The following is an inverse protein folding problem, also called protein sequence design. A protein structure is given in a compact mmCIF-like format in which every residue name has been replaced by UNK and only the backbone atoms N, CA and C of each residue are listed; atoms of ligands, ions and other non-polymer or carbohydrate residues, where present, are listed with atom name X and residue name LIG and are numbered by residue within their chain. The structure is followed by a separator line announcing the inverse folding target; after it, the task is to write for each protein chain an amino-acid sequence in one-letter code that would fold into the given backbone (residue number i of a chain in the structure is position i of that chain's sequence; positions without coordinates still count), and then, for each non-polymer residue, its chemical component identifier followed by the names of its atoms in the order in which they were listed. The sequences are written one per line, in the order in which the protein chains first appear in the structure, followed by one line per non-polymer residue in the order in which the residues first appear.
data_IF_497938309704
#
_entry.id   IF_497938309704
#
_cell.length_a   1.000
_cell.length_b   1.000
_cell.length_c   1.000
_cell.angle_alpha   90.00
_cell.angle_beta   90.00
_cell.angle_gamma   90.00
#
_symmetry.space_group_name_H-M   'P 1'
#
loop_
_entity.id
_entity.type
_entity.pdbx_description
1 polymer ?
#
# COMPACT_ATOMS: atom_id res chain seq x y z
N UNK A 1 -5.07 -25.91 -5.70
CA UNK A 1 -5.41 -25.88 -4.61
C UNK A 1 -5.47 -25.51 -3.24
N UNK A 2 -6.07 -25.12 -2.53
CA UNK A 2 -4.89 -23.76 -1.72
C UNK A 2 -5.65 -24.36 0.12
N UNK A 3 -6.42 -25.29 0.11
CA UNK A 3 -6.68 -26.01 1.57
C UNK A 3 -8.52 -26.55 1.54
N UNK A 4 -8.30 -27.10 2.82
CA UNK A 4 -9.82 -27.52 2.82
C UNK A 4 -10.82 -26.08 2.62
N UNK A 5 -12.09 -26.66 3.06
CA UNK A 5 -13.17 -25.59 3.23
C UNK A 5 -13.09 -24.11 2.95
N UNK A 6 -13.51 -23.58 3.25
CA UNK A 6 -13.51 -21.63 3.18
C UNK A 6 -11.95 -21.63 2.93
N UNK A 7 -10.67 -22.10 2.78
CA UNK A 7 -9.15 -21.93 2.74
C UNK A 7 -9.07 -21.04 1.57
N UNK A 8 -9.60 -21.30 0.74
CA UNK A 8 -9.69 -20.61 -0.54
C UNK A 8 -10.20 -18.84 -0.62
N UNK A 9 -11.36 -18.68 -0.08
CA UNK A 9 -11.96 -17.57 0.15
C UNK A 9 -11.45 -16.85 1.28
N UNK A 10 -10.76 -17.28 2.51
CA UNK A 10 -10.40 -16.67 3.03
C UNK A 10 -8.76 -16.33 2.50
N UNK A 11 -7.95 -16.98 1.24
CA UNK A 11 -6.98 -16.25 1.11
C UNK A 11 -7.49 -15.19 0.12
N UNK A 12 -8.35 -15.28 -0.92
CA UNK A 12 -9.12 -14.21 -1.49
C UNK A 12 -9.50 -12.98 -0.72
N UNK A 13 -9.78 -13.14 0.38
CA UNK A 13 -10.06 -11.95 1.12
C UNK A 13 -8.95 -11.42 1.75
N UNK A 14 -8.05 -11.73 1.95
CA UNK A 14 -6.67 -11.56 2.67
C UNK A 14 -5.97 -10.67 1.51
N UNK A 15 -6.01 -11.21 0.22
CA UNK A 15 -5.36 -10.62 -0.77
C UNK A 15 -6.22 -8.93 -1.41
N UNK A 16 -7.70 -8.83 -1.06
CA UNK A 16 -8.03 -7.58 -0.94
C UNK A 16 -7.74 -6.51 -0.25
N UNK A 17 -7.80 -7.55 0.99
CA UNK A 17 -7.00 -6.80 2.45
C UNK A 17 -5.33 -6.02 1.63
N UNK A 18 -4.86 -6.51 1.26
CA UNK A 18 -3.69 -6.34 0.51
C UNK A 18 -3.56 -5.24 -0.84
N UNK A 19 -4.23 -5.49 -1.16
CA UNK A 19 -4.82 -4.61 -2.63
C UNK A 19 -5.44 -3.45 -1.88
N UNK A 20 -6.45 -3.15 -0.73
CA UNK A 20 -6.55 -1.91 -0.30
C UNK A 20 -5.21 -1.47 0.66
N UNK A 21 -4.65 -1.69 0.90
CA UNK A 21 -3.27 -1.19 1.19
C UNK A 21 -2.01 -1.11 0.52
N UNK A 22 -1.90 -1.56 -0.09
CA UNK A 22 -1.31 -1.55 -1.36
C UNK A 22 -1.38 0.08 -2.38
N UNK A 23 -3.16 0.37 -3.00
CA UNK A 23 -3.79 1.29 -2.70
C UNK A 23 -3.81 2.88 -2.40
N UNK A 24 -3.47 2.69 -0.86
CA UNK A 24 -3.39 3.58 0.36
C UNK A 24 -1.93 4.30 0.30
N UNK A 25 -1.03 2.92 -0.05
CA UNK A 25 -0.17 3.29 0.29
C UNK A 25 0.61 4.21 -1.00
N UNK A 26 0.11 3.99 -2.27
CA UNK A 26 0.13 4.64 -3.26
C UNK A 26 -0.39 6.02 -3.17
N UNK A 27 -1.34 6.19 -2.83
CA UNK A 27 -2.27 7.43 -2.12
C UNK A 27 -1.22 8.46 -1.87
N UNK A 28 -0.98 7.80 -0.65
CA UNK A 28 -0.48 8.61 0.06
C UNK A 28 0.95 9.66 -0.40
N UNK A 29 1.42 8.43 -1.20
CA UNK A 29 2.90 8.84 -2.04
C UNK A 29 2.76 9.65 -3.15
N UNK A 30 1.00 9.40 -3.71
CA UNK A 30 0.98 10.60 -4.46
C UNK A 30 0.45 12.06 -3.70
N UNK A 31 -0.28 11.54 -2.69
CA UNK A 31 -0.81 13.14 -1.71
C UNK A 31 0.82 14.29 -1.63
N UNK A 32 1.56 12.92 -0.91
CA UNK A 32 2.84 13.58 -1.00
C UNK A 32 3.50 14.75 -2.00
N UNK A 33 3.53 13.63 -2.80
CA UNK A 33 4.30 14.44 -3.98
C UNK A 33 3.33 15.63 -4.98
N UNK A 34 2.28 15.37 -4.52
CA UNK A 34 1.27 16.79 -5.52
C UNK A 34 0.96 17.61 -4.56
N UNK A 35 0.59 17.28 -3.10
CA UNK A 35 0.64 18.60 -2.59
C UNK A 35 1.81 19.21 -1.31
N UNK A 36 2.70 18.16 -1.47
CA UNK A 36 4.37 18.02 0.22
C UNK A 36 4.90 19.12 -1.61
N UNK A 37 5.50 18.46 -2.44
CA UNK A 37 5.98 19.13 -3.75
C UNK A 37 5.82 19.65 -4.79
N UNK A 38 4.86 19.65 -4.92
CA UNK A 38 4.03 20.81 -5.57
C UNK A 38 4.01 20.05 -7.10
N UNK A 39 4.20 18.73 -7.02
CA UNK A 39 3.97 18.21 -8.35
C UNK A 39 3.04 17.93 -9.55
N UNK A 40 3.10 18.27 -10.94
CA UNK A 40 1.93 17.95 -11.84
C UNK A 40 1.68 16.55 -12.33
N UNK A 41 0.60 16.64 -12.38
CA UNK A 41 0.14 15.19 -13.34
C UNK A 41 0.86 14.72 -14.04
N UNK A 42 1.78 15.59 -15.09
CA UNK A 42 2.50 14.55 -15.92
C UNK A 42 3.93 14.34 -15.00
N UNK A 43 4.57 15.39 -14.31
CA UNK A 43 5.80 14.95 -13.42
C UNK A 43 5.03 13.33 -12.30
N UNK A 44 4.20 13.63 -12.04
CA UNK A 44 3.77 12.25 -11.14
C UNK A 44 3.79 11.23 -11.74
N UNK A 45 3.08 11.28 -13.58
CA UNK A 45 2.70 10.43 -14.21
C UNK A 45 4.57 9.58 -14.40
N UNK A 46 5.22 10.12 -14.87
CA UNK A 46 6.59 9.83 -15.34
C UNK A 46 7.20 9.12 -14.33
N UNK A 47 7.17 10.00 -12.40
CA UNK A 47 7.76 9.27 -11.48
C UNK A 47 7.30 7.94 -11.28
N UNK A 48 5.95 7.72 -11.58
CA UNK A 48 5.37 6.22 -11.28
C UNK A 48 6.01 5.64 -12.40
N UNK A 49 6.06 5.62 -13.81
CA UNK A 49 6.32 4.98 -14.60
C UNK A 49 7.82 4.71 -14.37
N UNK A 50 8.95 5.27 -13.55
CA UNK A 50 10.21 5.33 -13.38
C UNK A 50 10.37 4.15 -12.10
N UNK A 51 8.97 4.41 -11.26
CA UNK A 51 9.29 3.37 -10.07
C UNK A 51 8.76 1.65 -10.55
N UNK A 52 8.15 1.88 -11.91
CA UNK A 52 7.04 0.78 -12.06
C UNK A 52 8.88 -0.16 -13.23
N UNK A 53 9.48 0.64 -13.65
CA UNK A 53 10.79 -0.09 -13.66
C UNK A 53 11.98 -0.92 -13.00
N UNK A 54 11.46 -0.70 -11.71
CA UNK A 54 12.26 -1.04 -10.67
C UNK A 54 11.56 -2.29 -9.37
N UNK A 55 11.82 -1.92 -7.82
CA UNK A 55 11.60 -2.89 -7.31
C UNK A 55 10.15 -2.61 -7.16
N UNK A 56 9.36 -1.66 -7.39
CA UNK A 56 8.46 -1.22 -6.72
C UNK A 56 7.30 -1.82 -8.12
N UNK A 57 8.14 -2.52 -9.53
CA UNK A 57 7.00 -3.08 -10.56
C UNK A 57 6.11 -3.77 -9.94
N UNK A 58 4.85 -3.33 -10.61
CA UNK A 58 3.50 -3.86 -10.19
C UNK A 58 2.40 -3.13 -11.22
N UNK A 59 1.47 -4.22 -11.35
CA UNK A 59 0.45 -3.27 -11.59
C UNK A 59 -0.32 -2.33 -11.43
N UNK A 60 -0.75 -2.28 -10.19
CA UNK A 60 -1.06 -0.71 -9.34
C UNK A 60 -0.37 0.50 -9.40
N UNK A 61 1.17 -0.09 -9.40
CA UNK A 61 2.04 1.54 -9.74
C UNK A 61 2.43 1.71 -11.14
N UNK A 62 1.94 0.53 -12.08
CA UNK A 62 1.44 0.48 -13.46
C UNK A 62 0.32 1.94 -14.06
N UNK A 63 -0.83 1.17 -13.74
CA UNK A 63 -2.12 1.92 -14.07
C UNK A 63 -2.03 3.27 -13.21
N UNK A 64 -1.71 3.86 -12.11
CA UNK A 64 -1.36 4.85 -11.33
C UNK A 64 -0.99 5.97 -12.07
N UNK A 65 0.56 5.29 -12.75
CA UNK A 65 1.06 6.55 -13.77
C UNK A 65 0.06 6.30 -15.20
N UNK A 66 -0.56 5.71 -15.60
CA UNK A 66 -1.42 5.64 -16.87
C UNK A 66 -3.17 6.78 -16.32
N UNK A 67 -3.05 6.90 -15.12
CA UNK A 67 -4.58 7.59 -14.39
C UNK A 67 -4.14 8.67 -14.61
N UNK A 68 -2.86 8.67 -14.07
CA UNK A 68 -2.27 10.21 -13.66
C UNK A 68 -2.07 11.14 -14.83
N UNK A 69 -1.72 10.73 -16.15
CA UNK A 69 -1.44 11.13 -17.10
C UNK A 69 -2.79 10.98 -18.43
N UNK A 70 -4.16 10.50 -17.77
CA UNK A 70 -5.36 10.39 -18.71
C UNK A 70 -6.15 12.16 -18.49
N UNK A 71 -6.57 12.20 -19.95
CA UNK A 71 -7.17 13.38 -20.26
C UNK A 71 -8.45 12.68 -20.61
N UNK A 72 -9.53 13.51 -20.44
CA UNK A 72 -10.69 13.65 -21.24
C UNK A 72 -10.71 14.77 -22.25
N UNK A 73 -11.87 14.72 -22.84
CA UNK A 73 -11.75 15.24 -24.52
C UNK A 73 -11.63 16.79 -24.58
N UNK A 74 -12.02 17.44 -23.51
CA UNK A 74 -12.13 19.01 -23.13
C UNK A 74 -10.52 19.19 -22.45
N UNK A 75 -9.42 18.16 -22.33
CA UNK A 75 -7.99 18.77 -21.98
C UNK A 75 -7.35 18.56 -20.20
N UNK A 76 -8.46 18.17 -19.30
CA UNK A 76 -8.69 18.00 -18.44
C UNK A 76 -8.26 16.91 -17.57
N UNK A 77 -7.66 16.97 -16.74
CA UNK A 77 -7.02 15.63 -16.03
C UNK A 77 -8.22 14.83 -15.49
N UNK A 78 -8.62 13.61 -15.98
CA UNK A 78 -9.59 13.02 -15.35
C UNK A 78 -10.25 12.61 -13.99
N UNK A 79 -8.47 12.38 -13.38
CA UNK A 79 -8.07 12.68 -11.87
C UNK A 79 -8.45 13.98 -10.93
N UNK A 80 -8.25 14.83 -11.73
CA UNK A 80 -8.83 15.81 -11.20
C UNK A 80 -10.28 16.12 -10.74
N UNK A 81 -11.01 15.62 -11.58
CA UNK A 81 -12.41 15.24 -11.87
C UNK A 81 -13.35 14.58 -10.86
N UNK A 82 -12.61 13.39 -10.27
CA UNK A 82 -12.73 12.65 -9.39
C UNK A 82 -13.28 12.36 -8.10
N UNK A 83 -14.77 12.47 -7.82
CA UNK A 83 -14.92 12.63 -6.60
C UNK A 83 -14.29 11.84 -5.51
N UNK A 84 -13.54 12.75 -4.18
CA UNK A 84 -12.55 12.02 -3.31
C UNK A 84 -13.43 10.98 -2.42
N UNK A 85 -14.57 10.49 -2.61
CA UNK A 85 -14.95 9.38 -2.13
C UNK A 85 -14.93 7.97 -2.43
N UNK A 86 -13.81 7.19 -1.73
CA UNK A 86 -13.91 5.71 -2.17
C UNK A 86 -14.60 4.83 -1.43
N UNK A 87 -15.45 4.16 -2.95
CA UNK A 87 -16.26 3.50 -2.06
C UNK A 87 -15.41 2.00 -2.12
N UNK A 88 -15.73 0.65 -1.49
CA UNK A 88 -15.71 -0.27 -0.73
C UNK A 88 -16.79 -1.20 -0.73
N UNK A 89 -16.25 -2.56 -0.85
CA UNK A 89 -17.48 -3.95 -1.50
C UNK A 89 -17.46 -4.76 0.22
N UNK A 90 -16.99 -4.29 1.15
CA UNK A 90 -16.70 -4.93 2.22
C UNK A 90 -15.56 -6.28 2.44
N UNK A 91 -14.96 -6.75 1.70
CA UNK A 91 -13.69 -7.60 1.79
C UNK A 91 -12.75 -7.04 2.44
N UNK A 92 -12.42 -5.87 2.39
CA UNK A 92 -10.71 -5.48 3.11
C UNK A 92 -11.56 -5.08 4.71
N UNK A 93 -12.99 -4.61 4.78
CA UNK A 93 -13.48 -5.16 6.37
C UNK A 93 -13.40 -6.14 6.71
N UNK A 94 -13.94 -7.29 6.17
CA UNK A 94 -13.58 -8.80 6.32
C UNK A 94 -12.59 -8.77 6.69
N UNK A 95 -11.35 -8.61 6.23
CA UNK A 95 -9.95 -9.16 6.65
C UNK A 95 -9.72 -8.28 8.00
N UNK A 96 -9.74 -7.09 8.19
CA UNK A 96 -9.80 -6.25 9.70
C UNK A 96 -10.88 -6.88 10.12
N UNK A 97 -11.38 -7.34 10.43
CA UNK A 97 -12.72 -8.11 11.14
C UNK A 97 -11.79 -9.47 11.39
N UNK A 98 -11.47 -9.88 10.70
CA UNK A 98 -11.16 -11.40 11.13
C UNK A 98 -9.61 -11.45 11.80
N UNK A 99 -8.50 -10.32 11.48
CA UNK A 99 -7.60 -10.24 12.30
C UNK A 99 -8.18 -9.77 13.36
N UNK A 100 -8.67 -9.04 14.08
CA UNK A 100 -9.32 -8.58 15.63
C UNK A 100 -9.47 -10.38 16.07
N UNK A 101 -10.34 -10.68 15.62
CA UNK A 101 -11.14 -12.25 16.08
C UNK A 101 -9.39 -13.49 16.05
N UNK A 102 -8.56 -13.42 15.52
CA UNK A 102 -7.63 -14.08 15.53
C UNK A 102 -6.51 -12.96 16.43
N UNK A 103 -6.60 -11.82 17.03
CA UNK A 103 -5.42 -11.15 17.81
C UNK A 103 -4.19 -11.24 17.03
N UNK A 104 -4.40 -10.72 15.43
CA UNK A 104 -2.92 -10.70 14.59
C UNK A 104 -3.24 -9.56 14.44
N UNK A 105 -2.16 -8.27 14.88
CA UNK A 105 -1.99 -6.81 14.45
C UNK A 105 -1.79 -6.96 13.23
N UNK A 106 -2.75 -6.25 12.51
CA UNK A 106 -2.47 -6.19 11.00
C UNK A 106 -3.52 -4.43 10.80
N UNK A 107 -2.47 -3.82 11.31
CA UNK A 107 -2.55 -2.12 11.03
C UNK A 107 -2.81 -1.47 9.75
N UNK A 108 -1.76 -1.89 9.15
CA UNK A 108 -2.23 -0.75 7.50
C UNK A 108 -3.36 -1.38 6.74
N UNK A 109 -3.80 -2.32 6.64
CA UNK A 109 -4.70 -2.91 6.12
C UNK A 109 -6.15 -2.57 6.85
N UNK A 110 -5.88 -1.80 7.99
CA UNK A 110 -7.28 -1.80 9.00
C UNK A 110 -7.25 0.00 8.50
N UNK A 111 -5.91 0.57 8.60
CA UNK A 111 -5.85 1.66 8.47
C UNK A 111 -6.28 2.09 7.09
N UNK A 112 -6.09 1.26 5.78
CA UNK A 112 -6.66 1.47 4.69
C UNK A 112 -7.97 1.21 4.30
N UNK A 113 -8.77 0.26 4.94
CA UNK A 113 -10.37 0.46 5.38
C UNK A 113 -10.69 1.79 5.79
N UNK A 114 -10.18 2.59 7.07
CA UNK A 114 -10.29 3.73 7.99
C UNK A 114 -10.43 5.13 6.81
N UNK A 115 -9.14 5.16 5.95
CA UNK A 115 -8.81 6.01 4.98
C UNK A 115 -10.04 5.94 4.02
N UNK A 116 -10.75 5.16 3.45
CA UNK A 116 -12.13 5.09 2.80
C UNK A 116 -13.15 5.40 3.25
N UNK A 117 -13.43 5.23 4.87
CA UNK A 117 -14.74 5.67 5.68
C UNK A 117 -14.50 6.99 5.52
N UNK A 118 -13.05 7.54 6.10
CA UNK A 118 -12.98 8.93 6.31
C UNK A 118 -13.14 9.44 4.70
N UNK A 119 -13.11 9.19 4.04
CA UNK A 119 -13.12 9.95 2.39
C UNK A 119 -14.62 9.72 2.42
N UNK A 120 -15.31 8.97 2.89
CA UNK A 120 -16.77 8.88 2.25
C UNK A 120 -17.56 9.91 3.44
N UNK A 121 -16.76 10.89 4.28
CA UNK A 121 -17.77 11.36 4.85
C UNK A 121 -17.43 13.06 4.47
N UNK A 122 -17.35 13.32 3.17
CA UNK A 122 -16.82 14.37 2.08
C UNK A 122 -17.61 15.48 3.19
N UNK A 123 -18.66 15.63 3.44
CA UNK A 123 -19.45 16.71 3.61
C UNK A 123 -18.81 16.85 5.22
N UNK A 124 -18.18 16.53 6.01
CA UNK A 124 -17.84 17.10 7.12
C UNK A 124 -16.40 17.18 7.15
N UNK A 125 -15.93 16.45 5.96
CA UNK A 125 -14.29 17.17 5.51
C UNK A 125 -14.42 18.10 5.46
N UNK A 126 -15.07 19.04 4.38
CA UNK A 126 -15.22 20.56 3.60
C UNK A 126 -15.94 21.19 4.80
N UNK A 127 -16.50 20.64 5.43
CA UNK A 127 -17.35 21.71 7.31
C UNK A 127 -16.01 22.15 7.56
N UNK A 128 -15.29 20.61 7.93
CA UNK A 128 -13.99 20.51 9.33
C UNK A 128 -12.67 21.52 8.35
N UNK A 129 -12.34 21.70 7.40
CA UNK A 129 -11.67 22.39 6.06
C UNK A 129 -11.65 23.71 6.71
N UNK A 130 -13.04 23.95 6.59
CA UNK A 130 -13.59 25.58 6.81
C UNK A 130 -13.12 26.41 8.52
N UNK A 131 -13.48 25.36 9.38
CA UNK A 131 -13.00 25.17 11.02
C UNK A 131 -11.61 25.51 11.41
N UNK A 132 -11.38 23.93 10.76
CA UNK A 132 -9.30 23.64 11.56
C UNK A 132 -8.34 24.59 10.73
N UNK A 133 -7.44 24.79 11.68
CA UNK A 133 -6.23 25.13 11.26
C UNK A 133 -5.05 23.86 11.02
N UNK A 134 -4.24 23.97 9.80
CA UNK A 134 -2.97 22.74 9.68
C UNK A 134 -1.81 24.07 9.92
N UNK A 135 -0.79 23.15 10.05
CA UNK A 135 0.04 23.94 10.03
C UNK A 135 0.80 24.74 8.11
N UNK A 136 1.59 25.25 8.05
CA UNK A 136 2.15 26.01 6.61
C UNK A 136 3.30 24.69 6.01
N UNK A 137 2.67 24.88 4.59
CA UNK A 137 3.40 23.53 4.23
C UNK A 137 5.32 24.36 4.22
N UNK A 138 5.86 23.40 4.87
CA UNK A 138 7.60 23.38 4.24
C UNK A 138 7.90 23.12 2.87
N UNK A 139 8.44 23.70 2.20
CA UNK A 139 9.05 24.16 1.15
C UNK A 139 10.33 22.59 1.03
N UNK A 140 10.64 22.45 0.35
CA UNK A 140 11.95 21.36 0.48
C UNK A 140 12.29 22.26 -1.03
N UNK A 141 13.95 22.72 -0.47
CA UNK A 141 14.60 22.79 -1.72
C UNK A 141 14.83 22.37 -2.79
N UNK A 142 14.97 22.85 -3.80
CA UNK A 142 15.37 22.24 -5.49
C UNK A 142 15.93 21.39 -5.48
N UNK A 143 17.47 21.41 -4.33
CA UNK A 143 18.62 20.56 -4.46
C UNK A 143 18.08 19.36 -4.09
N UNK A 144 17.08 19.11 -3.13
CA UNK A 144 16.60 17.99 -2.39
C UNK A 144 15.56 17.45 -2.69
N UNK A 145 14.85 17.63 -3.63
CA UNK A 145 13.59 17.46 -4.30
C UNK A 145 14.02 15.63 -4.52
N UNK A 146 15.48 15.41 -5.36
CA UNK A 146 15.75 14.36 -6.18
C UNK A 146 15.84 13.08 -4.96
N UNK A 147 16.51 13.65 -4.05
CA UNK A 147 16.82 12.81 -2.68
C UNK A 147 15.52 12.56 -1.88
N UNK A 148 14.30 13.56 -2.05
CA UNK A 148 13.44 13.27 -1.26
C UNK A 148 12.68 12.30 -2.05
N UNK A 149 12.17 12.21 -3.38
CA UNK A 149 11.65 11.30 -4.24
C UNK A 149 12.00 9.97 -4.06
N UNK A 150 13.54 10.21 -3.82
CA UNK A 150 13.91 8.07 -3.74
C UNK A 150 13.63 7.72 -1.81
N UNK A 151 13.61 9.14 -1.13
CA UNK A 151 13.04 8.35 0.41
C UNK A 151 11.67 8.06 0.08
N UNK A 152 10.91 8.36 -0.42
CA UNK A 152 9.01 8.39 -0.64
C UNK A 152 9.47 7.14 -1.42
N UNK A 153 10.10 6.85 -2.43
CA UNK A 153 10.03 5.21 -2.91
C UNK A 153 10.37 4.10 -1.75
N UNK A 154 11.54 4.36 -1.28
CA UNK A 154 11.88 3.35 -0.50
C UNK A 154 10.67 3.56 0.55
N UNK A 155 10.11 4.15 0.96
CA UNK A 155 8.92 4.30 2.53
C UNK A 155 8.35 3.79 1.38
N UNK A 156 7.58 4.08 0.37
CA UNK A 156 6.00 2.93 -0.38
C UNK A 156 6.62 1.60 -0.15
N UNK A 157 8.11 1.66 -1.13
CA UNK A 157 8.56 -0.06 -1.07
C UNK A 157 8.31 -0.52 0.69
N UNK A 158 8.91 -0.23 1.35
CA UNK A 158 9.41 -0.96 2.48
C UNK A 158 7.32 -1.08 3.49
N UNK A 159 6.81 0.42 3.50
CA UNK A 159 5.11 -0.06 3.63
C UNK A 159 4.42 -1.03 3.29
N UNK A 160 4.70 -1.53 1.58
CA UNK A 160 4.27 -2.72 1.05
C UNK A 160 4.63 -4.21 1.60
N UNK A 161 6.22 -3.91 2.18
CA UNK A 161 7.02 -5.08 2.90
C UNK A 161 5.93 -5.20 3.91
N UNK A 162 5.69 -4.73 4.78
CA UNK A 162 5.02 -4.76 6.14
C UNK A 162 3.64 -4.75 5.73
N UNK A 163 2.64 -4.00 4.94
CA UNK A 163 1.82 -4.72 4.98
C UNK A 163 1.62 -6.30 4.67
N UNK A 164 2.51 -6.68 3.80
CA UNK A 164 2.30 -8.16 2.98
C UNK A 164 3.17 -9.18 4.51
N UNK A 165 3.92 -8.62 4.87
CA UNK A 165 4.38 -9.06 6.47
C UNK A 165 2.98 -9.72 7.35
N UNK A 166 2.37 -8.22 7.23
CA UNK A 166 0.96 -8.67 8.46
C UNK A 166 0.02 -9.26 7.59
N UNK A 167 -0.60 -9.57 6.56
CA UNK A 167 -1.00 -10.16 5.81
C UNK A 167 -0.27 -11.70 5.64
N UNK A 168 0.55 -12.35 5.58
CA UNK A 168 0.73 -13.61 5.49
C UNK A 168 1.33 -13.61 6.53
N UNK A 169 1.18 -13.30 8.11
CA UNK A 169 1.28 -13.05 9.45
C UNK A 169 -0.47 -13.71 9.65
N UNK A 170 -1.60 -13.13 9.09
CA UNK A 170 -2.80 -13.49 9.61
C UNK A 170 -3.21 -14.74 9.11
N UNK A 171 -2.51 -14.83 7.53
CA UNK A 171 -2.92 -16.09 6.80
C UNK A 171 -2.20 -17.57 7.35
N UNK A 172 -1.00 -17.46 8.08
CA UNK A 172 -0.49 -18.50 9.31
C UNK A 172 -1.53 -18.49 10.46
N UNK A 173 -1.60 -17.30 11.35
CA UNK A 173 -2.88 -17.45 12.44
C UNK A 173 -4.15 -18.27 12.07
N UNK A 174 -4.79 -17.84 10.83
CA UNK A 174 -5.86 -18.72 10.39
C UNK A 174 -5.71 -19.99 10.04
N UNK A 175 -4.23 -20.29 9.58
CA UNK A 175 -3.89 -21.75 8.81
C UNK A 175 -3.76 -22.82 10.20
N UNK A 176 -3.42 -22.24 11.21
CA UNK A 176 -3.25 -22.96 12.61
C UNK A 176 -4.54 -22.67 13.23
N UNK A 177 -5.31 -22.02 13.52
CA UNK A 177 -6.90 -21.69 14.15
C UNK A 177 -7.80 -23.15 13.36
N UNK A 178 -7.55 -22.65 11.29
CA UNK A 178 -8.70 -23.92 11.15
C UNK A 178 -7.94 -24.90 10.80
N UNK A 179 -6.89 -25.27 11.10
CA UNK A 179 -6.08 -26.64 10.44
C UNK A 179 -6.04 -26.55 9.30
N UNK A 180 -5.90 -25.84 8.30
CA UNK A 180 -5.81 -25.68 6.53
C UNK A 180 -4.51 -25.94 6.03
N UNK A 181 -3.48 -26.09 6.63
CA UNK A 181 -2.22 -26.30 6.45
C UNK A 181 -1.93 -25.40 5.12
N UNK A 182 -2.09 -24.25 4.88
CA UNK A 182 -1.88 -23.58 3.72
C UNK A 182 -0.19 -23.45 3.84
N UNK A 183 -0.28 -23.27 1.80
CA UNK A 183 1.14 -23.76 1.27
C UNK A 183 1.57 -22.43 1.26
N UNK A 184 2.08 -21.72 1.85
CA UNK A 184 2.76 -20.23 1.70
C UNK A 184 3.48 -19.78 0.28
N UNK A 185 4.35 -20.51 -0.26
CA UNK A 185 5.00 -20.67 -1.34
C UNK A 185 4.01 -20.12 -2.64
N UNK A 186 2.85 -21.69 -2.57
CA UNK A 186 1.83 -21.46 -3.24
C UNK A 186 1.30 -20.41 -3.80
N UNK A 187 0.24 -19.97 -2.77
CA UNK A 187 -0.44 -18.48 -2.59
C UNK A 187 0.62 -17.41 -2.77
N UNK A 188 1.85 -17.15 -2.37
CA UNK A 188 2.51 -16.32 -3.31
C UNK A 188 3.02 -16.60 -4.96
N UNK A 189 3.45 -17.58 -5.22
CA UNK A 189 2.89 -17.88 -6.36
C UNK A 189 1.75 -17.50 -7.71
N UNK A 190 0.85 -17.68 -6.64
CA UNK A 190 -0.67 -17.70 -7.69
C UNK A 190 -0.63 -15.87 -7.56
N UNK A 191 -0.13 -15.69 -6.65
CA UNK A 191 -0.72 -13.80 -6.40
C UNK A 191 0.33 -12.74 -7.69
N UNK A 192 1.42 -14.17 -8.40
CA UNK A 192 2.54 -13.50 -8.81
C UNK A 192 1.82 -13.05 -10.51
N UNK A 193 0.35 -13.69 -10.99
CA UNK A 193 0.04 -13.46 -12.11
C UNK A 193 -1.46 -13.38 -11.77
N UNK A 194 -2.22 -12.07 -13.10
CA UNK A 194 -3.82 -12.79 -12.99
C UNK A 194 -4.36 -11.79 -12.09
N UNK A 195 -4.02 -11.75 -10.68
CA UNK A 195 -4.79 -10.33 -9.59
C UNK A 195 -3.96 -9.35 -9.88
N UNK A 196 -4.75 -8.74 -9.43
CA UNK A 196 -4.79 -6.86 -8.88
C UNK A 196 -3.21 -6.52 -8.59
N UNK A 197 -2.88 -7.07 -6.89
CA UNK A 197 -1.68 -7.39 -6.40
C UNK A 197 -0.27 -7.82 -7.03
N UNK A 198 -0.61 -8.39 -8.37
CA UNK A 198 0.66 -8.77 -9.34
C UNK A 198 1.84 -7.87 -9.26
N UNK A 199 3.06 -8.30 -8.73
CA UNK A 199 4.44 -7.34 -8.62
C UNK A 199 5.41 -8.09 -8.37
N UNK A 200 6.69 -7.43 -8.90
CA UNK A 200 8.16 -7.99 -9.22
C UNK A 200 8.33 -8.41 -7.41
N UNK A 201 7.56 -7.58 -6.69
CA UNK A 201 7.60 -8.21 -4.83
C UNK A 201 7.59 -9.50 -4.78
N UNK A 202 6.37 -10.18 -4.91
CA UNK A 202 5.56 -11.26 -4.94
C UNK A 202 6.75 -12.51 -5.56
N UNK A 203 7.67 -12.21 -5.93
CA UNK A 203 8.83 -13.58 -6.21
C UNK A 203 9.52 -13.51 -5.31
N UNK A 204 9.94 -12.40 -4.41
CA UNK A 204 11.04 -12.44 -3.25
C UNK A 204 10.02 -13.03 -1.82
N UNK A 205 8.79 -13.14 -2.10
CA UNK A 205 7.83 -13.26 -1.05
C UNK A 205 7.77 -15.20 -1.07
N UNK A 206 7.26 -15.03 -2.30
CA UNK A 206 7.71 -16.89 -2.69
C UNK A 206 8.31 -17.61 -2.39
N UNK A 207 10.01 -16.93 -2.95
CA UNK A 207 11.57 -17.35 -2.58
C UNK A 207 11.71 -17.49 -1.09
N UNK A 208 11.36 -16.37 -0.56
CA UNK A 208 11.45 -16.44 0.81
C UNK A 208 10.66 -17.63 2.13
N UNK A 209 9.28 -18.78 1.24
CA UNK A 209 8.84 -19.71 1.51
C UNK A 209 9.32 -20.76 0.87
N UNK A 210 10.45 -21.08 -0.14
CA UNK A 210 10.01 -21.74 -1.28
C UNK A 210 10.91 -23.42 -0.34
N UNK A 211 11.84 -22.96 0.97
CA UNK A 211 12.56 -24.13 1.73
C UNK A 211 12.08 -23.50 3.20
N UNK A 212 11.02 -23.25 3.57
CA UNK A 212 10.63 -23.26 4.58
C UNK A 212 8.94 -22.08 5.04
N UNK A 213 8.62 -22.83 4.83
CA UNK A 213 7.09 -22.49 5.06
C UNK A 213 6.86 -22.46 6.44
N UNK A 214 7.29 -22.57 7.16
CA UNK A 214 7.20 -22.07 8.99
C UNK A 214 7.38 -21.01 9.33
N UNK A 215 8.26 -19.93 8.24
CA UNK A 215 8.95 -18.69 8.30
C UNK A 215 7.73 -17.62 9.50
N UNK A 216 8.69 -17.46 10.66
CA UNK A 216 7.95 -16.55 11.98
C UNK A 216 7.16 -15.32 11.12
N UNK A 217 7.53 -15.00 9.96
CA UNK A 217 7.22 -13.40 10.19
C UNK A 217 8.21 -13.00 8.69
N UNK A 218 7.49 -12.59 7.58
CA UNK A 218 8.65 -12.34 6.70
C UNK A 218 9.87 -11.12 7.00
N UNK A 219 9.89 -10.38 7.56
CA UNK A 219 10.44 -9.63 8.00
C UNK A 219 12.04 -10.47 8.27
N UNK A 220 11.73 -11.37 8.82
CA UNK A 220 13.41 -11.99 9.24
C UNK A 220 13.96 -12.92 7.93
N UNK A 221 13.27 -12.68 6.97
CA UNK A 221 14.00 -13.33 5.87
C UNK A 221 15.66 -12.32 5.43
N UNK A 222 16.53 -12.90 5.26
CA UNK A 222 17.81 -12.53 4.71
C UNK A 222 17.30 -11.19 3.38
N UNK A 223 16.49 -11.61 2.73
CA UNK A 223 15.94 -9.90 1.90
C UNK A 223 15.28 -8.99 2.01
N UNK A 224 14.51 -9.63 2.96
CA UNK A 224 13.72 -8.09 3.69
C UNK A 224 13.95 -8.06 5.10
N UNK A 225 14.85 -8.05 5.75
CA UNK A 225 15.67 -7.51 6.94
C UNK A 225 16.69 -6.79 6.24
N UNK A 226 17.29 -6.93 5.20
CA UNK A 226 18.41 -5.85 4.51
C UNK A 226 17.69 -4.50 4.16
N UNK A 227 16.26 -5.08 3.69
CA UNK A 227 15.62 -3.58 3.01
C UNK A 227 15.05 -2.90 4.23
N UNK A 228 14.50 -3.51 5.03
CA UNK A 228 13.90 -2.68 6.19
C UNK A 228 15.13 -2.15 6.79
N UNK A 229 16.48 -2.52 7.26
CA UNK A 229 17.15 -1.92 7.45
C UNK A 229 17.84 -0.65 7.04
N UNK A 230 17.81 -1.00 5.72
CA UNK A 230 18.46 0.31 4.62
C UNK A 230 17.35 1.48 4.19
N UNK A 231 16.02 0.95 4.10
CA UNK A 231 14.75 1.57 4.08
C UNK A 231 14.42 2.31 5.01
N UNK A 232 14.62 1.91 6.53
CA UNK A 232 13.67 2.81 7.40
C UNK A 232 14.28 4.20 8.05
N UNK A 233 15.53 4.63 7.35
CA UNK A 233 15.79 5.92 7.55
C UNK A 233 14.99 6.78 6.57
N UNK A 234 15.08 6.82 5.40
CA UNK A 234 13.84 6.93 4.36
C UNK A 234 12.78 7.24 4.74
N UNK A 235 11.97 6.32 5.39
CA UNK A 235 10.38 6.27 6.02
C UNK A 235 10.41 7.16 7.22
N UNK A 236 11.24 7.24 7.57
CA UNK A 236 11.50 7.96 8.87
C UNK A 236 11.25 9.77 8.70
N UNK A 237 12.30 9.83 7.61
CA UNK A 237 11.88 11.00 7.08
C UNK A 237 11.11 11.68 6.59
N UNK A 238 10.14 10.70 6.05
CA UNK A 238 8.78 11.20 4.98
C UNK A 238 7.91 11.20 6.15
N UNK A 239 7.72 9.98 7.17
CA UNK A 239 6.87 10.32 8.19
C UNK A 239 7.33 12.00 9.11
N UNK A 240 8.03 12.65 9.10
CA UNK A 240 8.76 13.32 10.39
C UNK A 240 8.23 14.86 8.85
N UNK A 241 8.46 14.77 8.30
CA UNK A 241 7.74 15.84 7.26
C UNK A 241 6.37 15.76 7.06
N UNK A 242 5.84 14.67 6.74
CA UNK A 242 4.55 14.70 6.83
C UNK A 242 3.74 15.03 7.86
N UNK A 243 3.81 14.84 8.97
CA UNK A 243 3.96 14.76 10.56
C UNK A 243 4.24 16.77 10.75
N UNK A 244 5.19 17.50 10.10
CA UNK A 244 5.56 18.59 10.23
C UNK A 244 4.70 19.72 9.71
N UNK A 245 4.07 18.87 8.18
CA UNK A 245 3.45 19.26 6.98
C UNK A 245 1.78 19.51 7.03
N UNK A 246 1.20 18.75 8.29
CA UNK A 246 -0.17 18.33 8.20
C UNK A 246 -0.65 17.26 7.29
N UNK A 247 0.22 16.39 6.69
CA UNK A 247 -0.34 15.60 5.59
C UNK A 247 -0.41 14.42 6.54
N UNK A 248 -1.63 13.58 6.17
CA UNK A 248 -1.91 12.07 6.49
C UNK A 248 -1.20 11.24 5.79
N UNK A 249 -0.81 10.35 6.61
CA UNK A 249 -0.12 9.26 6.19
C UNK A 249 -0.48 7.74 7.12
#
# INVERSE_FOLDING_TARGET
YIGPNGAGHYVKMVHNGIEYSDMQLIAESYFILKYGLKLNNIELSLIFKEWNQGELESYLIEITSHILSKKNEDGNFILDLILDEASNKGTGTWTAKSALDLHVPLSLITESVFSRYLSSIKSQRVIASTLFKGPKLFKISDTEIDGFIEDLRKSLFLGKILSYSQGFSQMKSASEKYKWNLKFYNIAKIFRSGCIIKAKLLQHIMLAFENNNDLINLLFSPYFSAIVNDYQTSLRRILIFAIKNGISL
#
